data_IF_576930958975
#
_entry.id   IF_576930958975
#
_cell.length_a   1.000
_cell.length_b   1.000
_cell.length_c   1.000
_cell.angle_alpha   90.00
_cell.angle_beta   90.00
_cell.angle_gamma   90.00
#
_symmetry.space_group_name_H-M   'P 1'
#
loop_
_entity.id
_entity.type
_entity.pdbx_description
1 polymer ?
#
# COMPACT_ATOMS: atom_id res chain seq x y z
N UNK A 1 15.55 18.16 29.80
CA UNK A 1 14.61 18.52 28.50
C UNK A 1 15.80 17.47 27.47
N UNK A 2 14.57 15.94 27.30
CA UNK A 2 15.28 15.20 26.50
C UNK A 2 14.56 15.77 25.19
N UNK A 3 15.70 15.92 24.26
CA UNK A 3 15.37 15.97 23.05
C UNK A 3 15.24 14.52 22.32
N UNK A 4 14.25 13.98 22.11
CA UNK A 4 14.10 12.88 20.92
C UNK A 4 14.33 13.43 19.74
N UNK A 5 15.39 13.30 19.60
CA UNK A 5 15.50 13.34 17.81
C UNK A 5 15.20 11.94 17.27
N UNK A 6 13.96 11.80 16.96
CA UNK A 6 13.74 10.81 15.69
C UNK A 6 14.44 11.17 14.65
N UNK A 7 15.61 10.44 14.42
CA UNK A 7 15.96 10.29 12.85
C UNK A 7 14.69 9.50 12.10
N UNK A 8 14.01 10.29 11.28
CA UNK A 8 13.78 10.31 10.14
C UNK A 8 13.65 8.50 9.64
N UNK A 9 13.78 7.59 10.59
CA UNK A 9 13.84 6.46 9.75
C UNK A 9 13.26 5.69 9.31
N UNK A 10 13.59 5.03 8.08
CA UNK A 10 12.27 4.31 6.64
C UNK A 10 11.56 3.40 7.41
N UNK A 11 11.56 2.99 8.86
CA UNK A 11 11.08 1.64 9.40
C UNK A 11 9.42 2.31 9.80
N UNK A 12 9.10 3.47 10.37
CA UNK A 12 7.84 3.75 10.47
C UNK A 12 7.23 4.02 8.62
N UNK A 13 7.70 4.38 7.53
CA UNK A 13 6.93 4.52 6.77
C UNK A 13 6.34 3.05 5.99
N UNK A 14 7.31 2.07 6.47
CA UNK A 14 7.59 0.64 5.99
C UNK A 14 6.28 0.29 6.55
N UNK A 15 6.12 0.77 8.24
CA UNK A 15 4.80 0.36 8.83
C UNK A 15 3.75 0.47 8.48
N UNK A 16 3.58 1.58 8.49
CA UNK A 16 2.54 2.63 8.13
C UNK A 16 2.09 1.99 6.66
N UNK A 17 3.13 1.36 5.72
CA UNK A 17 2.56 0.95 4.32
C UNK A 17 1.96 0.35 4.10
N UNK A 18 2.49 -0.90 5.33
CA UNK A 18 1.96 -2.40 5.37
C UNK A 18 0.27 -2.64 5.90
N UNK A 19 0.88 -1.92 6.90
CA UNK A 19 -0.80 -1.51 7.71
C UNK A 19 -1.81 -0.98 6.75
N UNK A 20 -1.95 -0.13 6.31
CA UNK A 20 -2.57 0.31 4.79
C UNK A 20 -2.84 -0.65 4.09
N UNK A 21 -1.93 -1.26 3.48
CA UNK A 21 -2.15 -2.79 2.52
C UNK A 21 -3.00 -3.61 3.40
N UNK A 22 -2.62 -3.85 4.47
CA UNK A 22 -3.54 -4.53 5.32
C UNK A 22 -5.11 -3.97 5.48
N UNK A 23 -5.62 -3.32 5.75
CA UNK A 23 -6.38 -2.80 5.54
C UNK A 23 -6.93 -2.83 4.49
N UNK A 24 -6.71 -2.43 3.41
CA UNK A 24 -7.24 -2.32 2.21
C UNK A 24 -7.50 -3.40 1.89
N UNK A 25 -6.88 -5.08 2.14
CA UNK A 25 -6.95 -6.41 1.86
C UNK A 25 -8.30 -6.67 2.12
N UNK A 26 -8.43 -6.31 3.66
CA UNK A 26 -9.28 -6.48 4.72
C UNK A 26 -10.51 -6.03 4.30
N UNK A 27 -10.69 -4.67 3.56
CA UNK A 27 -11.67 -4.15 2.51
C UNK A 27 -11.93 -4.63 2.15
N UNK A 28 -11.11 -5.20 1.07
CA UNK A 28 -11.58 -6.17 -0.51
C UNK A 28 -12.29 -7.23 0.32
N UNK A 29 -11.63 -7.81 1.12
CA UNK A 29 -12.41 -9.20 1.41
C UNK A 29 -13.41 -9.27 2.03
N UNK A 30 -13.77 -7.88 2.97
CA UNK A 30 -15.47 -7.56 3.29
C UNK A 30 -16.33 -7.14 2.15
N UNK A 31 -15.72 -6.37 1.16
CA UNK A 31 -16.66 -6.41 0.07
C UNK A 31 -16.78 -7.49 -0.76
N UNK A 32 -15.88 -8.58 -1.12
CA UNK A 32 -16.21 -9.36 -1.41
C UNK A 32 -17.36 -10.58 -0.82
N UNK A 33 -16.94 -10.68 0.49
CA UNK A 33 -18.26 -10.96 1.42
C UNK A 33 -19.65 -10.97 1.61
N UNK A 34 -19.65 -9.31 1.38
CA UNK A 34 -20.81 -9.19 1.26
C UNK A 34 -21.74 -8.87 0.05
N UNK A 35 -21.10 -8.51 -0.94
CA UNK A 35 -21.57 -8.89 -2.44
C UNK A 35 -21.50 -9.95 -3.34
N UNK A 36 -20.32 -10.38 -3.44
CA UNK A 36 -20.28 -12.14 -3.55
C UNK A 36 -20.98 -13.16 -2.25
N UNK A 37 -21.79 -13.95 -2.76
CA UNK A 37 -21.60 -14.98 -1.96
C UNK A 37 -20.54 -16.19 -1.54
N UNK A 38 -19.45 -15.56 -0.97
CA UNK A 38 -18.34 -16.15 -1.39
C UNK A 38 -18.47 -18.09 -0.77
N UNK A 39 -19.77 -18.12 -0.17
CA UNK A 39 -20.41 -19.36 0.66
C UNK A 39 -20.21 -20.27 -0.53
N UNK A 40 -20.71 -20.01 -2.26
CA UNK A 40 -21.43 -21.07 -2.90
C UNK A 40 -20.70 -20.61 -4.19
N UNK A 41 -19.72 -19.86 -4.25
CA UNK A 41 -18.75 -19.24 -5.46
C UNK A 41 -17.54 -20.40 -4.92
N UNK A 42 -16.94 -21.30 -6.07
CA UNK A 42 -15.93 -22.11 -5.79
C UNK A 42 -14.88 -21.04 -5.89
N UNK A 43 -13.95 -21.78 -4.66
CA UNK A 43 -13.16 -20.72 -4.05
C UNK A 43 -11.43 -20.45 -5.24
N UNK A 44 -11.41 -21.17 -5.95
CA UNK A 44 -11.23 -20.94 -7.22
C UNK A 44 -11.01 -19.48 -7.50
N UNK A 45 -11.71 -18.74 -7.88
CA UNK A 45 -12.73 -17.21 -8.27
C UNK A 45 -12.32 -16.51 -7.15
N UNK A 46 -12.03 -16.64 -6.09
CA UNK A 46 -11.46 -15.65 -5.02
C UNK A 46 -10.65 -15.13 -5.22
N UNK A 47 -9.48 -16.00 -5.73
CA UNK A 47 -7.83 -15.22 -5.94
C UNK A 47 -7.89 -14.42 -7.09
N UNK A 48 -8.10 -14.60 -8.39
CA UNK A 48 -8.02 -13.90 -9.22
C UNK A 48 -9.32 -12.56 -9.12
N UNK A 49 -10.39 -12.79 -8.47
CA UNK A 49 -11.31 -11.86 -8.86
C UNK A 49 -10.66 -10.81 -6.96
N UNK A 50 -10.52 -11.26 -6.03
CA UNK A 50 -9.49 -10.65 -5.05
C UNK A 50 -8.39 -9.52 -5.86
N UNK A 51 -7.50 -10.08 -6.58
CA UNK A 51 -6.69 -9.14 -7.60
C UNK A 51 -7.04 -7.95 -8.15
N UNK A 52 -8.17 -8.41 -9.12
CA UNK A 52 -8.85 -7.35 -9.90
C UNK A 52 -9.04 -6.24 -8.99
N UNK A 53 -9.52 -6.44 -7.83
CA UNK A 53 -9.90 -5.10 -6.97
C UNK A 53 -8.95 -4.90 -6.27
N UNK A 54 -8.06 -5.04 -5.71
CA UNK A 54 -7.10 -5.24 -5.00
C UNK A 54 -5.69 -4.48 -5.28
N UNK A 55 -5.47 -4.92 -6.72
CA UNK A 55 -4.55 -3.89 -7.48
C UNK A 55 -4.46 -2.34 -7.53
N UNK A 56 -5.76 -2.42 -8.09
CA UNK A 56 -6.17 -0.72 -8.38
C UNK A 56 -6.70 0.00 -7.36
N UNK A 57 -7.23 -0.76 -6.35
CA UNK A 57 -7.02 -0.20 -4.89
C UNK A 57 -5.55 0.30 -4.21
N UNK A 58 -4.55 -0.51 -5.02
CA UNK A 58 -3.19 -0.19 -3.94
C UNK A 58 -2.76 0.71 -4.90
N UNK A 59 -3.08 1.23 -5.83
CA UNK A 59 -2.21 2.89 -6.63
C UNK A 59 -3.43 3.42 -6.41
N UNK A 60 -4.26 3.55 -5.64
CA UNK A 60 -4.71 4.54 -4.65
C UNK A 60 -4.04 5.31 -3.78
N UNK A 61 -2.92 3.98 -2.91
CA UNK A 61 -2.00 4.54 -1.84
C UNK A 61 -0.73 4.53 -3.11
N UNK A 62 -0.80 4.55 -3.76
CA UNK A 62 1.16 4.07 -4.60
C UNK A 62 1.14 5.49 -5.26
N UNK A 63 0.28 6.19 -5.77
CA UNK A 63 0.78 7.62 -6.49
C UNK A 63 0.89 8.31 -5.41
N UNK A 64 -0.05 9.00 -4.41
CA UNK A 64 0.76 9.59 -3.41
C UNK A 64 2.35 9.58 -2.58
N UNK A 65 1.84 8.07 -2.35
CA UNK A 65 3.23 7.74 -1.97
C UNK A 65 4.93 8.24 -3.11
N UNK A 66 4.67 7.70 -4.25
CA UNK A 66 5.42 8.00 -5.29
C UNK A 66 5.84 9.48 -5.56
N UNK A 67 4.49 10.20 -5.77
CA UNK A 67 5.06 11.83 -5.37
C UNK A 67 5.49 12.09 -4.36
N UNK A 68 5.31 11.84 -3.36
CA UNK A 68 6.03 12.59 -2.00
C UNK A 68 7.41 12.07 -1.82
N UNK A 69 7.33 10.85 -2.50
CA UNK A 69 9.03 10.22 -2.85
C UNK A 69 9.76 11.34 -3.83
N UNK A 70 9.31 11.25 -4.93
CA UNK A 70 10.60 12.18 -5.81
C UNK A 70 10.34 13.65 -5.46
N UNK A 71 9.31 13.98 -4.28
CA UNK A 71 9.44 15.87 -4.11
C UNK A 71 10.63 15.47 -3.41
N UNK A 72 11.58 16.48 -4.07
CA UNK A 72 12.91 16.94 -4.00
C UNK A 72 12.57 18.10 -2.67
N UNK A 73 12.76 17.90 -1.36
CA UNK A 73 13.19 18.09 -0.30
C UNK A 73 14.23 17.84 0.51
N UNK A 74 15.00 18.95 0.80
CA UNK A 74 16.38 19.33 1.03
C UNK A 74 16.40 18.64 2.91
N UNK A 75 15.05 18.54 3.54
CA UNK A 75 14.60 17.87 4.74
C UNK A 75 14.07 16.92 4.53
N UNK A 76 15.04 15.67 4.63
CA UNK A 76 14.70 13.92 5.05
C UNK A 76 13.51 14.41 5.99
N UNK A 77 13.34 14.70 7.10
CA UNK A 77 12.67 15.36 8.27
C UNK A 77 11.39 15.38 7.64
N UNK A 78 11.47 16.45 6.78
CA UNK A 78 10.00 16.68 6.55
C UNK A 78 9.21 15.58 5.83
N UNK A 79 9.49 15.17 4.97
CA UNK A 79 9.19 13.93 3.78
C UNK A 79 7.94 13.20 5.10
N UNK A 80 7.07 12.82 4.44
CA UNK A 80 5.65 12.07 4.92
C UNK A 80 6.10 10.46 4.88
N UNK A 81 5.54 9.97 4.28
CA UNK A 81 5.16 8.39 3.85
C UNK A 81 5.87 8.79 2.73
N UNK A 82 7.27 7.96 2.95
CA UNK A 82 8.33 7.32 1.76
C UNK A 82 8.88 6.16 1.50
N UNK A 83 9.09 5.68 0.49
CA UNK A 83 9.53 4.29 0.40
C UNK A 83 10.63 4.17 -0.68
N UNK A 84 11.71 3.19 -0.15
CA UNK A 84 12.86 3.16 -0.87
C UNK A 84 12.76 3.05 -2.45
N UNK A 85 13.59 3.35 -3.17
CA UNK A 85 12.90 3.98 -4.37
C UNK A 85 12.60 2.13 -5.28
N UNK A 86 13.89 0.94 -4.97
CA UNK A 86 13.89 0.07 -5.19
C UNK A 86 11.99 -0.91 -5.51
N UNK A 87 11.88 -0.40 -3.82
CA UNK A 87 10.41 -0.82 -3.61
C UNK A 87 9.33 -0.40 -4.45
N UNK A 88 9.17 1.09 -4.38
CA UNK A 88 8.46 1.40 -5.59
C UNK A 88 8.42 0.83 -6.57
N UNK A 89 9.22 0.95 -7.57
CA UNK A 89 9.67 0.82 -8.76
C UNK A 89 8.88 -0.64 -9.03
N UNK A 90 9.72 -1.57 -8.26
CA UNK A 90 8.98 -2.84 -7.85
C UNK A 90 7.25 -2.99 -8.09
N UNK A 91 6.61 -2.58 -6.99
CA UNK A 91 5.26 -2.08 -6.51
C UNK A 91 4.62 -1.67 -7.80
N UNK A 92 5.05 -0.77 -8.15
CA UNK A 92 4.56 -0.45 -9.83
C UNK A 92 4.50 -0.99 -10.54
N UNK A 93 5.04 -2.15 -10.91
CA UNK A 93 5.72 -2.91 -12.13
C UNK A 93 4.56 -4.00 -11.62
N UNK A 94 4.56 -4.57 -10.43
CA UNK A 94 2.97 -5.67 -9.90
C UNK A 94 2.20 -5.23 -10.02
N UNK A 95 1.67 -3.68 -9.85
CA UNK A 95 0.27 -3.56 -9.79
C UNK A 95 -0.17 -3.24 -11.15
N UNK A 96 0.82 -2.71 -12.20
CA UNK A 96 0.50 -2.60 -13.58
C UNK A 96 0.70 -3.55 -14.71
N UNK A 97 1.56 -3.99 -14.38
CA UNK A 97 1.43 -6.00 -15.22
C UNK A 97 0.85 -7.14 -14.69
N UNK A 98 0.17 -6.99 -13.17
CA UNK A 98 -0.90 -8.09 -12.58
C UNK A 98 -2.08 -7.58 -12.68
#
# INVERSE_FOLDING_TARGET
MFHIVSASSVAPSIVLTLLALLTISLVVLLILRFYLPLRTTPAFYLVPIFFALWLPACMVLLVPVDLASGAKTDDEATRGVWLPARVLLVSWRITYWL
#
